data_IF_593077704641
#
_entry.id   IF_593077704641
#
_cell.length_a   1.000
_cell.length_b   1.000
_cell.length_c   1.000
_cell.angle_alpha   90.00
_cell.angle_beta   90.00
_cell.angle_gamma   90.00
#
_symmetry.space_group_name_H-M   'P 1'
#
loop_
_entity.id
_entity.type
_entity.pdbx_description
1 polymer ?
#
# COMPACT_ATOMS: atom_id res chain seq x y z
N UNK A 1 2.55 10.99 34.96
CA UNK A 1 2.16 11.87 34.18
C UNK A 1 2.41 10.52 33.22
N UNK A 2 1.75 9.76 32.50
CA UNK A 2 1.64 9.21 31.57
C UNK A 2 1.84 10.15 30.12
N UNK A 3 2.75 9.84 28.75
CA UNK A 3 2.92 10.32 27.97
C UNK A 3 1.88 10.16 27.63
N UNK A 4 0.74 11.50 27.27
CA UNK A 4 -0.25 11.20 26.35
C UNK A 4 0.37 11.12 25.04
N UNK A 5 -0.46 10.30 24.03
CA UNK A 5 -0.07 9.87 23.04
C UNK A 5 -0.84 10.94 22.01
N UNK A 6 -0.71 12.35 22.30
CA UNK A 6 -0.34 13.65 21.82
C UNK A 6 0.94 14.47 21.01
N UNK A 7 1.86 13.81 21.89
CA UNK A 7 3.74 14.34 21.39
C UNK A 7 3.98 13.77 20.29
N UNK A 8 3.23 12.91 19.63
CA UNK A 8 4.09 12.48 18.21
C UNK A 8 3.77 12.72 17.44
N UNK A 9 4.42 14.46 17.21
CA UNK A 9 4.15 15.81 16.39
C UNK A 9 5.06 15.33 15.38
N UNK A 10 4.12 14.85 14.04
CA UNK A 10 5.04 13.85 12.86
C UNK A 10 5.49 15.65 12.07
N UNK A 11 6.33 16.58 12.66
CA UNK A 11 6.38 17.41 12.37
C UNK A 11 7.46 17.45 11.35
N UNK A 12 8.08 17.16 10.95
CA UNK A 12 9.96 17.22 10.26
C UNK A 12 9.15 15.90 8.95
N UNK A 13 9.65 16.64 7.63
CA UNK A 13 9.35 15.77 6.82
C UNK A 13 10.24 14.57 6.77
N UNK A 14 11.07 14.73 7.43
CA UNK A 14 12.07 13.15 7.24
C UNK A 14 11.10 12.32 7.96
N UNK A 15 10.47 12.18 8.78
CA UNK A 15 9.53 11.70 9.27
C UNK A 15 8.62 11.09 8.81
N UNK A 16 7.95 11.92 7.81
CA UNK A 16 6.65 11.70 7.06
C UNK A 16 7.17 10.67 6.02
N UNK A 17 8.91 10.91 5.36
CA UNK A 17 8.99 10.02 4.39
C UNK A 17 9.31 8.39 4.99
N UNK A 18 10.02 8.66 6.46
CA UNK A 18 10.35 7.18 6.85
C UNK A 18 9.41 6.60 6.96
N UNK A 19 8.25 6.82 7.95
CA UNK A 19 7.07 6.44 8.45
C UNK A 19 5.79 5.95 6.74
N UNK A 20 6.04 6.44 5.93
CA UNK A 20 5.38 6.60 5.04
C UNK A 20 5.94 4.93 4.20
N UNK A 21 7.23 5.02 4.30
CA UNK A 21 8.13 4.41 3.51
C UNK A 21 7.85 3.01 4.57
N UNK A 22 7.69 2.92 5.57
CA UNK A 22 7.62 1.75 6.57
C UNK A 22 6.61 1.00 6.21
N UNK A 23 5.47 1.75 6.25
CA UNK A 23 4.36 1.66 5.57
C UNK A 23 4.10 0.48 4.21
N UNK A 24 4.79 1.07 3.12
CA UNK A 24 4.80 0.31 2.34
C UNK A 24 5.84 -1.31 2.21
N UNK A 25 6.80 -0.62 3.26
CA UNK A 25 8.15 -1.73 3.13
C UNK A 25 6.86 -3.22 4.19
N UNK A 26 6.47 -2.76 4.90
CA UNK A 26 5.47 -3.81 5.85
C UNK A 26 4.52 -4.56 4.72
N UNK A 27 4.27 -3.60 3.85
CA UNK A 27 3.16 -4.53 2.83
C UNK A 27 4.42 -5.24 1.88
N UNK A 28 5.37 -4.72 1.60
CA UNK A 28 6.35 -5.49 0.68
C UNK A 28 6.80 -7.04 1.46
N UNK A 29 6.77 -6.75 2.65
CA UNK A 29 7.30 -7.86 3.51
C UNK A 29 6.06 -9.32 4.14
N UNK A 30 4.80 -8.57 3.18
CA UNK A 30 3.24 -8.79 3.67
C UNK A 30 3.40 -9.97 2.55
N UNK A 31 4.21 -9.96 1.23
CA UNK A 31 3.50 -10.40 0.17
C UNK A 31 4.46 -11.60 -0.44
N UNK A 32 4.46 -12.29 -1.21
CA UNK A 32 5.10 -13.54 -1.32
C UNK A 32 6.52 -12.98 -1.75
N UNK A 33 7.39 -14.41 -1.58
CA UNK A 33 9.05 -14.14 -0.92
C UNK A 33 8.91 -13.68 0.68
N UNK A 34 8.62 -12.98 1.35
CA UNK A 34 8.49 -13.32 2.96
C UNK A 34 7.36 -13.95 3.40
N UNK A 35 6.43 -13.18 3.00
CA UNK A 35 4.91 -14.02 3.80
C UNK A 35 4.79 -13.96 5.03
N UNK A 36 5.23 -12.91 5.44
CA UNK A 36 4.66 -12.48 6.66
C UNK A 36 3.33 -11.54 7.10
N UNK A 37 2.35 -12.44 6.95
CA UNK A 37 1.22 -12.28 6.25
C UNK A 37 0.54 -11.32 7.79
N UNK A 38 0.83 -11.81 9.40
CA UNK A 38 0.53 -10.79 10.14
C UNK A 38 1.23 -9.47 9.77
N UNK A 39 1.64 -8.70 8.81
CA UNK A 39 1.98 -7.56 8.55
C UNK A 39 0.98 -6.36 7.52
N UNK A 40 0.85 -7.56 7.00
CA UNK A 40 -0.72 -6.81 6.35
C UNK A 40 -1.59 -6.26 7.11
N UNK A 41 -2.27 -6.62 8.41
CA UNK A 41 -3.11 -6.06 9.02
C UNK A 41 -2.55 -4.91 9.81
N UNK A 42 -1.56 -4.61 9.70
CA UNK A 42 -0.73 -3.41 10.38
C UNK A 42 -0.06 -2.26 9.16
N UNK A 43 -0.14 -2.99 8.02
CA UNK A 43 1.12 -2.41 6.72
C UNK A 43 0.43 -1.13 6.89
N UNK A 44 -0.93 -0.31 6.58
CA UNK A 44 -1.21 0.47 6.35
C UNK A 44 -1.41 1.64 7.60
N UNK A 45 -1.54 1.42 8.76
CA UNK A 45 -1.56 2.28 10.07
C UNK A 45 -0.41 3.13 10.06
N UNK A 46 0.75 3.04 9.66
CA UNK A 46 1.80 4.05 9.90
C UNK A 46 1.55 5.19 8.65
N UNK A 47 0.59 5.19 7.67
CA UNK A 47 0.50 6.50 6.86
C UNK A 47 -0.72 6.89 7.05
N UNK A 48 -1.60 6.38 7.32
CA UNK A 48 -2.78 6.57 8.18
C UNK A 48 -2.63 7.32 9.09
N UNK A 49 -1.63 6.83 9.97
CA UNK A 49 -1.39 7.81 11.20
C UNK A 49 -0.59 9.42 11.18
N UNK A 50 0.16 8.97 9.73
CA UNK A 50 0.86 10.25 9.20
C UNK A 50 -0.17 11.25 9.03
N UNK A 51 -0.78 10.73 8.34
CA UNK A 51 -2.16 11.44 7.56
C UNK A 51 -3.23 12.04 8.39
N UNK A 52 -3.52 11.75 9.54
CA UNK A 52 -4.48 12.12 10.61
C UNK A 52 -3.66 12.79 11.20
N UNK A 53 -2.43 13.19 11.79
CA UNK A 53 -1.73 14.09 12.13
C UNK A 53 -1.05 15.16 11.13
N UNK A 54 -0.77 14.86 10.16
CA UNK A 54 -0.23 15.93 9.07
C UNK A 54 -0.77 15.97 7.60
N UNK A 55 -2.75 16.05 7.64
CA UNK A 55 -3.19 15.57 6.38
C UNK A 55 -2.73 16.86 5.14
N UNK A 56 -2.12 17.66 5.59
CA UNK A 56 -1.21 18.56 4.23
C UNK A 56 -0.26 18.25 3.83
N UNK A 57 0.47 16.79 3.89
CA UNK A 57 1.49 16.20 3.75
C UNK A 57 1.25 14.84 3.57
N UNK A 58 -0.06 14.62 2.33
CA UNK A 58 -1.00 13.48 1.99
C UNK A 58 -0.07 13.36 0.60
N UNK A 59 0.46 14.29 0.05
CA UNK A 59 1.47 14.13 -1.19
C UNK A 59 2.66 13.05 -0.99
N UNK A 60 3.80 14.17 -0.32
CA UNK A 60 4.87 13.43 0.21
C UNK A 60 4.84 11.68 0.88
N UNK A 61 3.49 11.75 1.94
CA UNK A 61 3.62 10.39 2.41
C UNK A 61 2.74 9.69 1.56
N UNK A 62 1.62 9.58 0.52
CA UNK A 62 1.08 9.04 -0.13
C UNK A 62 2.00 8.75 -1.11
N UNK A 63 2.93 9.75 -2.05
CA UNK A 63 3.73 9.25 -3.02
C UNK A 63 4.68 8.20 -2.72
N UNK A 64 4.98 8.33 -1.22
CA UNK A 64 6.20 7.42 -0.97
C UNK A 64 5.79 5.89 -0.32
N UNK A 65 5.08 6.31 0.04
CA UNK A 65 3.96 4.93 0.21
C UNK A 65 3.66 4.24 -0.70
N UNK A 66 3.39 5.08 -1.86
CA UNK A 66 2.93 4.26 -3.33
C UNK A 66 3.89 3.50 -3.93
N UNK A 67 5.01 4.73 -3.77
CA UNK A 67 5.99 4.14 -4.48
C UNK A 67 6.94 3.26 -3.56
N UNK A 68 7.21 2.93 -2.57
CA UNK A 68 8.06 1.93 -2.27
C UNK A 68 6.81 0.64 -1.49
N UNK A 69 5.78 0.27 -1.67
CA UNK A 69 4.88 -0.76 -1.84
C UNK A 69 5.11 -0.66 -3.95
N UNK A 70 4.65 -0.15 -4.31
CA UNK A 70 4.87 -0.30 -5.95
C UNK A 70 5.96 -1.37 -6.15
N UNK A 71 7.07 -0.76 -5.58
CA UNK A 71 8.71 -1.14 -6.06
C UNK A 71 8.55 -2.80 -5.36
N UNK A 72 7.85 -2.77 -4.31
CA UNK A 72 7.40 -4.25 -3.71
C UNK A 72 6.91 -5.10 -3.80
N UNK A 73 6.03 -4.56 -4.80
CA UNK A 73 5.30 -5.36 -5.85
C UNK A 73 5.86 -5.57 -6.88
N UNK A 74 6.77 -5.09 -7.75
CA UNK A 74 7.36 -4.94 -8.90
C UNK A 74 8.53 -5.18 -9.58
N UNK A 75 9.93 -5.20 -8.16
CA UNK A 75 11.05 -5.10 -7.93
C UNK A 75 11.64 -5.77 -9.40
N UNK A 76 10.61 -6.83 -9.58
CA UNK A 76 10.85 -8.33 -10.78
C UNK A 76 10.75 -8.18 -11.64
N UNK A 77 10.74 -6.55 -12.01
CA UNK A 77 10.20 -6.07 -13.57
C UNK A 77 11.77 -5.89 -14.01
N UNK A 78 12.85 -5.38 -13.21
CA UNK A 78 13.93 -4.84 -13.51
C UNK A 78 14.62 -6.21 -13.98
N UNK A 79 15.01 -7.53 -13.48
CA UNK A 79 15.44 -8.59 -13.90
C UNK A 79 14.59 -8.94 -15.39
N UNK A 80 13.33 -8.75 -15.15
CA UNK A 80 12.63 -9.67 -16.64
C UNK A 80 13.37 -8.64 -17.88
N UNK A 81 13.19 -7.33 -17.76
CA UNK A 81 13.43 -6.71 -19.08
C UNK A 81 15.30 -6.71 -19.62
N UNK A 82 16.24 -7.00 -18.70
CA UNK A 82 17.69 -6.90 -19.01
C UNK A 82 17.54 -8.48 -19.23
N UNK A 83 17.15 -8.95 -19.05
CA UNK A 83 17.25 -10.91 -19.28
C UNK A 83 16.44 -10.86 -20.50
N UNK A 84 15.68 -10.95 -20.78
CA UNK A 84 14.60 -11.24 -21.79
C UNK A 84 14.40 -10.11 -22.96
N UNK A 85 14.41 -8.86 -22.18
CA UNK A 85 14.34 -7.68 -22.90
C UNK A 85 15.79 -7.25 -24.02
N UNK A 86 16.83 -7.50 -23.37
CA UNK A 86 18.05 -7.12 -23.53
C UNK A 86 18.36 -5.73 -23.41
N UNK A 87 17.55 -5.36 -22.11
CA UNK A 87 17.92 -3.77 -21.65
C UNK A 87 18.74 -3.48 -20.86
N UNK A 88 20.34 -2.71 -21.21
CA UNK A 88 20.84 -2.48 -19.73
C UNK A 88 20.18 -2.19 -18.42
N UNK A 89 21.00 -2.70 -17.23
CA UNK A 89 20.26 -2.54 -16.01
C UNK A 89 19.66 -1.15 -15.36
N UNK A 90 20.47 -0.08 -16.20
CA UNK A 90 19.38 1.70 -15.86
C UNK A 90 18.36 1.66 -16.55
N UNK A 91 18.43 1.35 -17.83
CA UNK A 91 17.22 1.29 -18.21
C UNK A 91 16.23 0.00 -17.67
N UNK A 92 16.48 -0.82 -17.11
CA UNK A 92 15.60 -1.71 -15.97
C UNK A 92 14.87 -1.11 -14.91
N UNK A 93 15.90 -0.37 -14.60
CA UNK A 93 15.66 0.19 -13.40
C UNK A 93 14.95 1.04 -13.51
N UNK A 94 15.05 2.02 -14.37
CA UNK A 94 13.69 3.11 -14.81
C UNK A 94 12.67 2.53 -15.40
N UNK A 95 12.49 1.83 -15.90
CA UNK A 95 11.40 0.62 -16.27
C UNK A 95 10.74 -0.15 -15.40
N UNK A 96 11.08 -0.43 -14.13
CA UNK A 96 10.64 -0.73 -13.04
C UNK A 96 9.95 0.37 -12.16
N UNK A 97 10.80 1.40 -11.94
CA UNK A 97 10.14 2.30 -11.32
C UNK A 97 9.08 3.06 -12.26
N UNK A 98 8.43 3.41 -13.38
CA UNK A 98 7.51 3.91 -13.96
C UNK A 98 6.71 2.66 -13.66
N UNK A 99 6.58 1.29 -13.69
CA UNK A 99 5.72 0.66 -13.21
C UNK A 99 5.00 0.75 -11.76
N UNK A 100 6.05 0.78 -11.13
CA UNK A 100 5.68 1.13 -9.75
C UNK A 100 5.21 2.54 -9.22
N UNK A 101 5.55 3.64 -9.86
CA UNK A 101 4.47 4.76 -9.70
C UNK A 101 3.18 4.27 -10.56
N UNK A 102 3.04 4.05 -11.26
CA UNK A 102 1.92 3.65 -11.63
C UNK A 102 0.85 2.35 -11.06
N UNK A 103 1.47 1.28 -10.29
CA UNK A 103 0.84 0.36 -9.44
C UNK A 103 0.56 1.30 -8.12
N UNK A 104 1.77 2.21 -7.58
CA UNK A 104 1.74 2.78 -6.32
C UNK A 104 0.78 4.15 -6.97
N UNK A 105 0.63 4.38 -7.61
CA UNK A 105 -0.74 5.53 -7.40
C UNK A 105 -1.86 5.37 -7.25
N UNK A 106 -2.47 3.98 -6.95
CA UNK A 106 -3.44 3.45 -6.59
C UNK A 106 -3.90 4.53 -4.72
N UNK A 107 -2.48 3.45 -4.50
CA UNK A 107 -1.89 3.51 -2.87
C UNK A 107 -2.01 5.25 -2.32
N UNK A 108 -1.28 5.87 -3.61
CA UNK A 108 -1.38 7.56 -3.22
C UNK A 108 -2.99 7.95 -3.28
N UNK A 109 -3.48 7.61 -4.09
CA UNK A 109 -4.75 8.16 -4.57
C UNK A 109 -5.65 8.03 -3.13
N UNK A 110 -5.47 6.71 -2.92
CA UNK A 110 -6.12 6.05 -1.32
C UNK A 110 -5.58 6.86 -0.32
N UNK A 111 -4.74 7.15 -0.12
CA UNK A 111 -3.92 8.16 0.96
C UNK A 111 -4.73 9.98 0.65
N UNK A 112 -4.86 10.17 -0.16
CA UNK A 112 -5.78 11.78 -0.41
C UNK A 112 -7.13 12.10 0.22
N UNK A 113 -7.78 10.42 -0.22
CA UNK A 113 -8.98 10.40 0.36
C UNK A 113 -9.07 10.00 1.99
N UNK A 114 -7.88 9.66 2.48
CA UNK A 114 -7.55 9.30 4.12
C UNK A 114 -7.47 10.76 4.90
N UNK A 115 -6.78 11.61 3.78
CA UNK A 115 -5.92 12.69 4.91
C UNK A 115 -7.42 13.58 4.45
N UNK A 116 -8.09 12.91 3.80
CA UNK A 116 -9.68 14.23 3.63
C UNK A 116 -11.12 13.84 4.12
N UNK A 117 -10.60 12.85 4.61
CA UNK A 117 -11.92 12.28 5.78
C UNK A 117 -11.93 12.21 6.98
N UNK A 118 -13.12 12.11 7.43
CA UNK A 118 -13.33 12.49 8.70
C UNK A 118 -13.07 11.60 9.85
N UNK A 119 -11.74 11.70 10.67
CA UNK A 119 -11.17 10.01 11.55
C UNK A 119 -12.11 10.04 12.84
N UNK A 120 -12.45 10.93 12.59
CA UNK A 120 -13.71 10.73 14.11
C UNK A 120 -15.29 9.95 14.24
N UNK A 121 -15.21 9.93 12.87
CA UNK A 121 -16.20 9.16 12.57
C UNK A 121 -16.04 7.63 12.95
N UNK A 122 -17.30 7.02 13.08
CA UNK A 122 -17.37 5.50 13.60
C UNK A 122 -17.60 4.58 12.31
N UNK A 123 -17.99 5.20 11.26
CA UNK A 123 -17.49 4.55 9.95
C UNK A 123 -16.44 4.70 9.34
N UNK A 124 -15.43 5.26 9.60
CA UNK A 124 -14.03 6.36 9.17
C UNK A 124 -13.47 4.22 8.39
N UNK A 125 -13.54 3.25 9.24
CA UNK A 125 -12.98 1.99 8.80
C UNK A 125 -13.35 1.48 7.77
N UNK A 126 -14.47 1.62 7.76
CA UNK A 126 -15.65 0.94 6.56
C UNK A 126 -15.52 1.48 5.25
N UNK A 127 -15.19 3.05 5.57
CA UNK A 127 -15.17 3.57 4.51
C UNK A 127 -13.37 3.50 4.00
N UNK A 128 -12.66 3.54 4.70
CA UNK A 128 -11.07 3.88 4.11
C UNK A 128 -10.85 1.58 3.60
N UNK A 129 -11.49 0.60 4.18
CA UNK A 129 -11.70 -0.03 3.63
C UNK A 129 -11.96 -0.38 2.39
N UNK A 130 -13.21 0.28 2.12
CA UNK A 130 -13.87 0.78 1.12
C UNK A 130 -13.02 0.73 -0.01
N UNK A 131 -12.37 2.33 -0.18
CA UNK A 131 -11.40 2.78 -1.13
C UNK A 131 -10.60 2.23 -1.21
N UNK A 132 -9.74 1.22 -0.01
CA UNK A 132 -8.59 0.51 -0.88
C UNK A 132 -9.50 -0.49 -1.40
N UNK A 133 -10.23 -1.19 -1.37
CA UNK A 133 -10.80 -2.31 -2.08
C UNK A 133 -11.44 -1.55 -3.57
N UNK A 134 -11.87 -0.45 -3.29
CA UNK A 134 -12.06 0.10 -5.00
C UNK A 134 -10.81 0.53 -5.84
N UNK A 135 -9.45 0.87 -5.13
CA UNK A 135 -8.53 0.98 -5.40
C UNK A 135 -7.67 -0.11 -6.36
N UNK A 136 -8.11 -1.40 -5.62
CA UNK A 136 -7.28 -2.91 -5.98
C UNK A 136 -8.18 -3.37 -7.12
N UNK A 137 -10.00 -2.98 -7.07
CA UNK A 137 -10.42 -2.92 -8.28
C UNK A 137 -10.00 -2.34 -9.15
N UNK A 138 -10.04 -0.84 -9.06
CA UNK A 138 -9.02 -0.01 -10.50
C UNK A 138 -8.38 -0.96 -10.80
N UNK A 139 -7.08 -1.19 -10.09
CA UNK A 139 -5.63 -1.74 -10.42
C UNK A 139 -5.98 -2.68 -11.23
N UNK A 140 -7.30 -3.89 -10.99
CA UNK A 140 -7.64 -5.21 -11.43
C UNK A 140 -8.07 -4.77 -12.91
N UNK A 141 -8.99 -3.92 -13.19
CA UNK A 141 -9.50 -3.62 -14.47
C UNK A 141 -9.16 -2.28 -15.16
N UNK A 142 -8.42 -1.07 -14.58
CA UNK A 142 -8.23 -0.18 -15.31
C UNK A 142 -7.05 -0.68 -16.25
N UNK A 143 -7.13 0.75 -17.25
CA UNK A 143 -6.03 0.15 -18.75
C UNK A 143 -5.67 -1.19 -19.05
N UNK A 144 -6.56 -2.19 -19.09
CA UNK A 144 -6.75 -3.59 -19.05
C UNK A 144 -5.68 -4.26 -17.87
N UNK A 145 -5.94 -3.80 -17.11
CA UNK A 145 -5.57 -4.00 -15.46
C UNK A 145 -3.98 -4.71 -15.60
N UNK A 146 -3.55 -4.78 -14.21
CA UNK A 146 -2.62 -5.31 -13.71
C UNK A 146 -2.75 -5.65 -12.20
N UNK A 147 -3.68 -6.94 -12.04
CA UNK A 147 -3.98 -7.34 -10.46
C UNK A 147 -3.04 -8.16 -9.93
N UNK A 148 -1.27 -7.26 -9.62
CA UNK A 148 -0.58 -8.03 -9.08
C UNK A 148 -0.68 -7.54 -7.19
N UNK A 149 -0.27 -8.77 -6.72
CA UNK A 149 -0.25 -8.60 -5.14
C UNK A 149 -1.37 -7.72 -4.58
N UNK A 150 -2.45 -8.15 -4.81
CA UNK A 150 -3.24 -7.62 -3.73
C UNK A 150 -3.36 -8.19 -2.46
N UNK A 151 -3.80 -7.07 -1.68
CA UNK A 151 -3.35 -7.22 0.30
C UNK A 151 -4.12 -8.54 0.64
N UNK A 152 -5.17 -9.04 -0.27
CA UNK A 152 -6.03 -10.21 0.34
C UNK A 152 -5.04 -11.82 0.14
N UNK A 153 -4.13 -11.22 -1.12
CA UNK A 153 -3.06 -12.56 -1.61
C UNK A 153 -2.16 -12.94 -0.11
N UNK A 154 -1.84 -12.24 0.71
CA UNK A 154 -1.16 -12.56 2.28
C UNK A 154 -1.73 -12.92 3.06
N UNK A 155 -3.25 -13.51 3.04
CA UNK A 155 -3.83 -14.05 3.85
C UNK A 155 -4.09 -15.40 3.04
N UNK A 156 -3.80 -16.14 1.87
CA UNK A 156 -3.41 -17.15 1.57
C UNK A 156 -4.14 -18.56 2.41
N UNK A 157 -2.71 -18.33 3.05
CA UNK A 157 -2.09 -19.54 4.25
C UNK A 157 -3.25 -19.10 5.68
N UNK A 158 -3.97 -18.71 5.99
CA UNK A 158 -4.94 -18.21 7.05
C UNK A 158 -6.08 -18.27 6.84
N UNK A 159 -6.55 -19.88 7.10
CA UNK A 159 -7.95 -20.58 6.41
C UNK A 159 -9.28 -20.15 6.98
N UNK A 160 -9.24 -19.76 8.00
CA UNK A 160 -10.66 -18.35 8.95
C UNK A 160 -10.82 -17.24 7.69
N UNK A 161 -9.59 -16.81 7.45
CA UNK A 161 -10.01 -15.85 6.67
C UNK A 161 -10.14 -15.89 5.21
N UNK A 162 -9.14 -16.74 4.74
CA UNK A 162 -9.07 -16.70 2.85
C UNK A 162 -10.71 -17.63 2.54
N UNK A 163 -11.70 -18.30 3.90
CA UNK A 163 -12.94 -18.74 2.85
C UNK A 163 -14.01 -17.49 2.81
N UNK A 164 -13.72 -16.30 3.04
CA UNK A 164 -14.36 -15.61 2.55
C UNK A 164 -13.94 -15.11 0.97
N UNK A 165 -13.28 -15.61 0.77
CA UNK A 165 -12.66 -15.44 -0.98
C UNK A 165 -14.14 -16.49 -1.62
N UNK A 166 -14.70 -17.47 -1.23
CA UNK A 166 -15.39 -18.28 -2.13
C UNK A 166 -16.70 -17.16 -2.58
N UNK A 167 -16.89 -16.24 -1.62
CA UNK A 167 -18.33 -15.63 -1.58
C UNK A 167 -17.94 -14.65 -2.40
N UNK A 168 -16.68 -13.73 -1.76
CA UNK A 168 -15.92 -11.93 -2.49
C UNK A 168 -14.61 -11.94 -3.47
N UNK A 169 -14.41 -13.09 -3.18
CA UNK A 169 -12.98 -12.97 -4.40
C UNK A 169 -12.04 -12.22 -3.21
N UNK A 170 -10.92 -12.22 -3.46
CA UNK A 170 -9.92 -11.91 -3.19
C UNK A 170 -10.23 -10.08 -2.36
N UNK A 171 -11.08 -9.56 -3.12
CA UNK A 171 -11.50 -8.19 -2.47
C UNK A 171 -11.89 -8.19 -1.15
N UNK A 172 -12.84 -8.89 -0.83
CA UNK A 172 -13.78 -9.17 0.42
C UNK A 172 -12.16 -9.59 1.78
N UNK A 173 -11.40 -10.20 1.61
CA UNK A 173 -10.48 -10.62 2.15
C UNK A 173 -9.77 -8.90 2.12
N UNK A 174 -9.18 -8.05 1.19
CA UNK A 174 -8.42 -6.94 1.50
C UNK A 174 -9.35 -6.03 2.22
N UNK A 175 -10.96 -6.02 1.84
CA UNK A 175 -11.26 -5.64 2.70
C UNK A 175 -11.43 -5.74 4.30
N UNK A 176 -11.15 -6.84 4.53
CA UNK A 176 -10.95 -6.65 6.20
C UNK A 176 -9.62 -6.33 7.00
#
# INVERSE_FOLDING_TARGET
>A
MTPSFRDLRFSSPAHVFGIAALSGFLMFLSIPIFDWWPLAWVALAPVMLVLHDTPRRMIAAGLTFGFVSGVGKVYWITETVVNYGGLNPILGLFSMSIVALLVGAYGFIFCIFVARTGWQSMLFPILASSVWTAMELLQTYLFTGFPWELLGYSQYRTLPIIQIANITGVYGVGFL
#
